data_IF_982568102051
#
_entry.id   IF_982568102051
#
_cell.length_a   1.000
_cell.length_b   1.000
_cell.length_c   1.000
_cell.angle_alpha   90.00
_cell.angle_beta   90.00
_cell.angle_gamma   90.00
#
_symmetry.space_group_name_H-M   'P 1'
#
loop_
_entity.id
_entity.type
_entity.pdbx_description
1 polymer ?
#
# COMPACT_ATOMS: atom_id res chain seq x y z
N UNK A 1 12.75 -20.38 -30.45
CA UNK A 1 11.52 -19.20 -30.61
C UNK A 1 11.62 -17.99 -31.44
N UNK A 2 10.57 -17.42 -32.43
CA UNK A 2 10.49 -16.22 -32.77
C UNK A 2 9.96 -14.94 -31.67
N UNK A 3 10.33 -13.95 -31.74
CA UNK A 3 10.07 -12.71 -30.98
C UNK A 3 8.83 -12.78 -31.06
N UNK A 4 7.75 -12.31 -31.77
CA UNK A 4 6.64 -12.51 -31.73
C UNK A 4 5.76 -13.65 -31.25
N UNK A 5 6.28 -14.77 -31.27
CA UNK A 5 6.15 -16.04 -30.62
C UNK A 5 5.97 -15.98 -29.48
N UNK A 6 7.17 -15.43 -28.76
CA UNK A 6 7.34 -15.48 -27.27
C UNK A 6 6.48 -14.55 -26.67
N UNK A 7 5.93 -12.70 -27.50
CA UNK A 7 5.39 -12.14 -27.08
C UNK A 7 3.88 -12.33 -27.18
N UNK A 8 4.07 -13.49 -28.12
CA UNK A 8 1.57 -13.48 -28.16
C UNK A 8 1.68 -14.57 -26.97
N UNK A 9 2.71 -15.80 -26.75
CA UNK A 9 2.73 -16.72 -25.36
C UNK A 9 3.13 -15.80 -24.03
N UNK A 10 2.88 -14.78 -24.05
CA UNK A 10 3.53 -13.97 -22.86
C UNK A 10 2.17 -13.13 -22.59
N UNK A 11 1.63 -12.60 -23.81
CA UNK A 11 0.04 -12.46 -23.57
C UNK A 11 -0.43 -13.06 -23.26
N UNK A 12 -1.14 -14.13 -24.02
CA UNK A 12 -2.08 -15.58 -23.77
C UNK A 12 -1.74 -15.81 -22.27
N UNK A 13 -0.59 -16.06 -21.43
CA UNK A 13 -0.22 -16.89 -20.27
C UNK A 13 -0.92 -15.82 -19.71
N UNK A 14 -0.46 -14.43 -19.36
CA UNK A 14 -1.11 -13.61 -18.86
C UNK A 14 -2.30 -13.31 -19.10
N UNK A 15 -2.63 -13.63 -19.72
CA UNK A 15 -4.70 -13.79 -19.86
C UNK A 15 -4.91 -14.71 -18.82
N UNK A 16 -4.73 -15.91 -18.99
CA UNK A 16 -5.54 -17.26 -18.83
C UNK A 16 -4.99 -17.06 -16.89
N UNK A 17 -3.86 -16.57 -16.64
CA UNK A 17 -3.50 -16.39 -15.09
C UNK A 17 -4.09 -15.29 -14.47
N UNK A 18 -4.84 -14.10 -15.11
CA UNK A 18 -5.86 -13.12 -14.82
C UNK A 18 -7.08 -13.89 -14.59
N UNK A 19 -7.47 -14.30 -15.71
CA UNK A 19 -8.71 -15.04 -15.75
C UNK A 19 -8.97 -16.76 -14.86
N UNK A 20 -8.30 -17.19 -14.72
CA UNK A 20 -8.10 -18.33 -13.06
C UNK A 20 -8.02 -17.45 -11.63
N UNK A 21 -7.45 -15.87 -11.48
CA UNK A 21 -7.22 -15.43 -10.39
C UNK A 21 -8.38 -14.39 -9.99
N UNK A 22 -8.69 -14.10 -11.29
CA UNK A 22 -9.83 -12.84 -10.25
C UNK A 22 -11.15 -13.77 -10.45
N UNK A 23 -11.50 -14.47 -10.74
CA UNK A 23 -13.17 -15.44 -10.03
C UNK A 23 -12.74 -15.40 -8.62
N UNK A 24 -11.86 -16.69 -8.21
CA UNK A 24 -12.00 -16.95 -6.74
C UNK A 24 -11.72 -15.58 -6.28
N UNK A 25 -10.81 -14.29 -6.43
CA UNK A 25 -10.46 -14.14 -5.41
C UNK A 25 -11.69 -12.66 -5.69
N UNK A 26 -12.37 -12.31 -6.71
CA UNK A 26 -13.69 -11.63 -6.54
C UNK A 26 -14.87 -11.92 -5.41
N UNK A 27 -14.68 -13.61 -5.58
CA UNK A 27 -15.90 -14.38 -4.71
C UNK A 27 -15.55 -14.30 -3.85
N UNK A 28 -13.89 -14.06 -3.22
CA UNK A 28 -14.06 -14.09 -1.44
C UNK A 28 -13.50 -12.32 -1.16
N UNK A 29 -13.45 -11.51 -2.27
CA UNK A 29 -13.90 -10.35 -1.64
C UNK A 29 -15.61 -10.03 -1.38
N UNK A 30 -16.42 -10.81 -2.12
CA UNK A 30 -17.32 -10.61 -2.01
C UNK A 30 -18.10 -11.49 -0.67
N UNK A 31 -17.86 -12.32 -0.37
CA UNK A 31 -17.68 -12.77 1.10
C UNK A 31 -17.18 -12.49 2.04
N UNK A 32 -16.26 -11.28 1.80
CA UNK A 32 -15.49 -10.71 2.76
C UNK A 32 -16.39 -9.76 3.23
N UNK A 33 -16.77 -8.69 2.31
CA UNK A 33 -17.84 -7.74 2.21
C UNK A 33 -19.30 -7.76 2.25
N UNK A 34 -19.66 -9.06 2.60
CA UNK A 34 -20.86 -9.15 2.93
C UNK A 34 -21.00 -9.73 4.16
N UNK A 35 -20.01 -10.36 4.70
CA UNK A 35 -20.17 -11.59 5.71
C UNK A 35 -20.26 -10.30 7.02
N UNK A 36 -20.84 -11.17 7.72
CA UNK A 36 -21.39 -10.35 9.54
C UNK A 36 -20.59 -10.88 10.63
N UNK A 37 -20.13 -11.35 10.18
CA UNK A 37 -18.82 -11.85 11.90
C UNK A 37 -17.64 -11.47 11.60
N UNK A 38 -17.51 -10.35 12.76
CA UNK A 38 -16.20 -10.06 13.00
C UNK A 38 -15.09 -11.09 13.93
N UNK A 39 -14.27 -10.96 13.53
CA UNK A 39 -13.32 -11.64 14.19
C UNK A 39 -12.54 -11.15 15.41
N UNK A 40 -12.09 -11.40 16.69
CA UNK A 40 -11.44 -10.43 17.80
C UNK A 40 -10.64 -9.78 17.62
N UNK A 41 -9.79 -9.55 16.52
CA UNK A 41 -8.82 -8.48 16.15
C UNK A 41 -9.43 -6.98 15.60
N UNK A 42 -10.64 -7.50 14.58
CA UNK A 42 -11.47 -6.23 14.17
C UNK A 42 -11.71 -5.25 15.45
N UNK A 43 -12.82 -6.52 16.36
CA UNK A 43 -13.57 -5.62 17.02
C UNK A 43 -12.72 -4.77 18.07
N UNK A 44 -10.93 -4.95 18.21
CA UNK A 44 -9.93 -4.19 18.83
C UNK A 44 -9.97 -3.23 18.26
N UNK A 45 -9.77 -3.19 16.89
CA UNK A 45 -9.71 -2.26 15.82
C UNK A 45 -10.80 -1.10 15.69
N UNK A 46 -12.28 -1.94 15.70
CA UNK A 46 -13.41 -1.07 15.82
C UNK A 46 -13.31 -0.49 17.60
N UNK A 47 -13.12 -0.89 18.57
CA UNK A 47 -13.04 -0.31 19.72
C UNK A 47 -12.05 0.66 20.27
N UNK A 48 -10.86 0.80 19.24
CA UNK A 48 -9.61 1.19 19.39
C UNK A 48 -10.10 2.86 18.66
N UNK A 49 -10.77 2.60 18.01
CA UNK A 49 -10.93 4.12 16.88
C UNK A 49 -12.56 4.60 17.27
N UNK A 50 -13.31 3.58 18.27
CA UNK A 50 -14.39 3.78 18.51
C UNK A 50 -15.77 4.04 17.64
N UNK A 51 -15.57 3.01 16.41
CA UNK A 51 -16.49 2.99 15.53
C UNK A 51 -17.52 1.79 15.96
N UNK A 52 -18.89 1.58 16.03
CA UNK A 52 -20.33 1.13 16.09
C UNK A 52 -20.11 -0.18 14.45
N UNK A 53 -19.77 -1.15 14.28
CA UNK A 53 -19.49 -2.08 13.48
C UNK A 53 -21.59 -2.14 13.14
N UNK A 54 -22.32 -2.19 14.05
CA UNK A 54 -23.35 -2.99 13.66
C UNK A 54 -24.08 -0.88 12.71
N UNK A 55 -23.75 -0.21 13.11
CA UNK A 55 -24.20 1.11 12.17
C UNK A 55 -24.25 1.62 10.88
N UNK A 56 -24.90 1.54 9.76
CA UNK A 56 -24.57 2.12 8.16
C UNK A 56 -24.71 3.35 8.19
N UNK A 57 -23.99 3.75 7.19
CA UNK A 57 -23.93 5.38 7.14
C UNK A 57 -24.70 5.06 5.86
N UNK A 58 -25.11 6.58 5.64
CA UNK A 58 -25.92 6.93 4.16
C UNK A 58 -24.33 7.64 3.55
N UNK A 59 -24.65 8.03 2.55
CA UNK A 59 -23.46 8.37 0.98
C UNK A 59 -22.95 9.36 1.84
N UNK A 60 -23.45 10.34 2.40
CA UNK A 60 -22.90 11.80 2.55
C UNK A 60 -22.05 11.37 3.85
N UNK A 61 -22.62 10.18 4.64
CA UNK A 61 -21.60 9.91 6.22
C UNK A 61 -20.30 9.22 5.48
N UNK A 62 -20.69 8.40 4.72
CA UNK A 62 -19.90 7.38 3.87
C UNK A 62 -18.10 8.17 3.44
N UNK A 63 -18.95 9.41 2.08
CA UNK A 63 -18.15 10.24 1.59
C UNK A 63 -17.47 10.83 2.54
N UNK A 64 -17.77 11.56 3.58
CA UNK A 64 -16.87 12.16 4.85
C UNK A 64 -16.05 11.52 4.95
N UNK A 65 -16.49 10.42 5.57
CA UNK A 65 -15.55 9.49 6.04
C UNK A 65 -14.14 8.87 5.62
N UNK A 66 -14.45 8.74 4.41
CA UNK A 66 -13.52 8.50 3.62
C UNK A 66 -12.34 10.15 3.54
N UNK A 67 -13.22 11.04 2.87
CA UNK A 67 -12.39 12.30 3.01
C UNK A 67 -11.84 12.57 4.16
N UNK A 68 -11.98 12.46 5.51
CA UNK A 68 -11.67 12.73 6.53
C UNK A 68 -10.54 11.79 7.38
N UNK A 69 -10.68 10.82 6.81
CA UNK A 69 -9.73 9.55 7.06
C UNK A 69 -8.49 9.90 5.79
N UNK A 70 -8.32 10.49 5.02
CA UNK A 70 -7.27 10.36 3.61
C UNK A 70 -6.94 11.74 4.13
N UNK A 71 -7.23 12.42 4.47
CA UNK A 71 -6.93 14.03 5.16
C UNK A 71 -5.93 13.66 6.14
N UNK A 72 -6.70 13.18 7.34
CA UNK A 72 -5.67 12.82 8.66
C UNK A 72 -4.40 11.75 7.82
N UNK A 73 -4.83 10.72 7.35
CA UNK A 73 -3.80 10.19 6.50
C UNK A 73 -2.75 11.00 5.86
N UNK A 74 -2.99 11.83 4.78
CA UNK A 74 -2.09 13.05 4.90
C UNK A 74 -1.44 13.96 5.56
N UNK A 75 -1.93 14.26 6.68
CA UNK A 75 -1.58 15.02 8.00
C UNK A 75 -0.50 13.96 8.58
N UNK A 76 -0.52 12.86 8.61
CA UNK A 76 0.05 11.88 9.97
C UNK A 76 1.17 11.76 8.98
N UNK A 77 1.21 11.31 7.83
CA UNK A 77 2.28 11.07 6.49
C UNK A 77 3.35 12.27 6.75
N UNK A 78 2.73 13.47 6.55
CA UNK A 78 3.53 14.78 6.22
C UNK A 78 4.49 15.05 7.51
N UNK A 79 3.63 15.52 9.01
CA UNK A 79 4.04 15.52 9.90
C UNK A 79 5.22 14.42 10.33
N UNK A 80 4.89 13.10 9.85
CA UNK A 80 6.05 11.82 10.53
C UNK A 80 7.49 12.40 9.38
N UNK A 81 7.37 12.97 8.36
CA UNK A 81 8.11 12.74 7.42
C UNK A 81 8.87 14.09 7.75
N UNK A 82 8.52 15.44 8.23
CA UNK A 82 8.78 16.26 8.65
C UNK A 82 9.87 16.62 10.55
N UNK A 83 9.69 14.94 10.98
CA UNK A 83 10.10 15.16 12.13
C UNK A 83 10.99 13.77 12.24
N UNK A 84 10.96 13.18 10.72
CA UNK A 84 12.38 11.90 10.71
C UNK A 84 13.52 12.22 11.24
N UNK A 85 14.22 13.23 11.29
CA UNK A 85 15.52 13.03 11.87
C UNK A 85 15.92 13.52 13.43
N UNK A 86 14.45 13.23 13.84
CA UNK A 86 14.58 13.16 15.49
C UNK A 86 13.96 11.01 15.81
N UNK A 87 13.09 10.95 14.91
CA UNK A 87 13.28 9.59 14.98
C UNK A 87 13.86 8.46 14.84
N UNK A 88 13.83 7.27 15.70
CA UNK A 88 14.95 5.80 15.82
C UNK A 88 14.73 5.59 14.43
N UNK A 89 15.93 5.25 14.33
CA UNK A 89 15.92 4.36 12.64
C UNK A 89 16.49 5.79 11.20
N UNK A 90 16.36 7.07 11.72
CA UNK A 90 17.10 8.24 11.04
C UNK A 90 18.17 7.92 10.01
N UNK A 91 18.38 8.62 9.23
CA UNK A 91 19.90 8.46 8.21
C UNK A 91 20.25 9.78 9.12
N UNK A 92 21.35 9.16 9.46
CA UNK A 92 22.11 10.21 9.98
C UNK A 92 22.87 11.72 9.11
N UNK A 93 22.98 11.62 7.72
CA UNK A 93 23.43 11.82 6.66
C UNK A 93 22.58 11.69 5.08
N UNK A 94 21.86 12.24 4.66
CA UNK A 94 20.80 12.23 4.27
C UNK A 94 20.96 13.17 3.02
N UNK A 95 21.48 12.20 1.81
CA UNK A 95 21.55 13.12 0.79
C UNK A 95 21.15 14.15 0.24
N UNK A 96 19.44 14.12 0.60
CA UNK A 96 18.59 14.97 0.16
C UNK A 96 17.62 15.45 1.57
N UNK A 97 17.90 16.53 2.21
CA UNK A 97 16.81 17.00 3.17
C UNK A 97 15.24 16.50 2.91
N UNK A 98 14.73 16.55 3.44
CA UNK A 98 13.21 16.24 3.52
C UNK A 98 12.51 17.84 4.01
N UNK A 99 12.60 18.68 2.66
CA UNK A 99 11.72 20.06 2.66
C UNK A 99 10.46 19.71 2.68
N UNK A 100 9.60 20.43 3.50
CA UNK A 100 8.01 20.57 3.48
C UNK A 100 7.24 20.34 2.02
N UNK A 101 7.60 21.08 1.49
CA UNK A 101 6.87 21.16 -0.01
C UNK A 101 7.35 19.57 -0.48
N UNK A 102 8.56 18.74 -0.30
CA UNK A 102 8.72 17.16 -0.44
C UNK A 102 7.72 16.59 0.11
N UNK A 103 7.76 16.60 1.54
CA UNK A 103 7.20 15.83 2.30
C UNK A 103 5.18 16.05 2.41
N UNK A 104 4.98 17.63 1.57
CA UNK A 104 3.87 17.29 1.53
C UNK A 104 3.25 16.75 0.24
N UNK A 105 4.29 16.52 -1.50
CA UNK A 105 3.61 16.31 -2.45
C UNK A 105 3.97 14.78 -2.12
N UNK A 106 5.09 14.30 -1.21
CA UNK A 106 5.16 12.78 -0.84
C UNK A 106 3.90 12.03 -0.31
N UNK A 107 3.42 13.11 0.84
CA UNK A 107 2.16 12.41 2.14
C UNK A 107 0.84 12.01 0.86
N UNK A 108 0.67 13.27 -0.19
CA UNK A 108 -0.59 13.36 -0.75
C UNK A 108 -0.61 12.37 -2.05
N UNK A 109 0.99 11.95 -2.70
CA UNK A 109 0.91 11.17 -3.67
C UNK A 109 0.61 9.39 -3.00
N UNK A 110 0.95 9.68 -1.57
CA UNK A 110 0.87 8.09 -1.07
C UNK A 110 -0.26 7.61 -0.74
N UNK A 111 -1.10 8.88 -0.17
CA UNK A 111 -2.57 8.62 0.26
C UNK A 111 -3.52 8.58 -1.24
N UNK A 112 -2.93 9.28 -2.48
CA UNK A 112 -3.93 9.23 -3.20
C UNK A 112 -3.65 7.90 -4.36
N UNK A 113 -2.93 6.82 -3.70
CA UNK A 113 -2.29 5.54 -4.18
C UNK A 113 -1.77 6.14 -5.44
N UNK A 114 -1.34 7.17 -6.05
CA UNK A 114 -0.49 7.42 -7.20
C UNK A 114 1.31 6.83 -6.65
N UNK A 115 1.31 7.18 -5.88
CA UNK A 115 3.15 6.66 -5.03
C UNK A 115 4.17 7.44 -6.53
N UNK A 116 4.00 8.47 -6.74
CA UNK A 116 4.72 9.31 -7.29
C UNK A 116 6.56 9.73 -6.19
N UNK A 117 6.98 9.18 -7.23
CA UNK A 117 8.27 9.73 -6.54
C UNK A 117 9.01 10.82 -7.01
N UNK A 118 9.90 11.94 -6.25
CA UNK A 118 10.52 12.69 -6.64
C UNK A 118 11.89 13.02 -6.01
N UNK A 119 12.28 12.14 -5.71
CA UNK A 119 13.10 12.12 -4.25
C UNK A 119 14.16 10.63 -4.81
N UNK A 120 15.34 10.46 -4.10
CA UNK A 120 15.84 9.29 -4.13
C UNK A 120 15.83 8.52 -2.73
N UNK A 121 15.07 7.45 -2.67
CA UNK A 121 14.21 7.04 -1.49
C UNK A 121 15.62 6.66 -0.49
N UNK A 122 16.35 6.15 -1.03
CA UNK A 122 17.79 5.20 -0.65
C UNK A 122 18.45 6.17 0.25
N UNK A 123 18.37 7.45 -0.24
CA UNK A 123 19.31 8.92 0.49
C UNK A 123 18.43 9.82 1.30
N UNK A 124 17.06 9.95 0.67
CA UNK A 124 16.57 10.52 1.29
C UNK A 124 15.22 10.07 2.62
N UNK A 125 15.04 9.43 3.14
CA UNK A 125 14.30 8.52 4.20
C UNK A 125 14.35 7.41 4.55
N UNK A 126 14.50 7.59 6.30
CA UNK A 126 14.84 6.93 7.20
C UNK A 126 14.03 5.85 7.02
N UNK A 127 14.38 4.16 8.05
CA UNK A 127 13.96 2.90 7.48
C UNK A 127 12.39 3.22 7.92
N UNK A 128 12.34 3.60 8.87
CA UNK A 128 11.00 3.99 10.35
C UNK A 128 10.32 4.61 9.08
N UNK A 129 10.23 5.68 8.27
CA UNK A 129 9.34 6.24 8.06
C UNK A 129 8.94 5.27 6.20
N UNK A 130 9.97 5.03 6.16
CA UNK A 130 9.64 3.95 4.94
C UNK A 130 8.78 2.69 5.33
N UNK A 131 8.65 2.08 6.53
CA UNK A 131 8.36 1.27 6.73
C UNK A 131 6.82 1.60 7.56
N UNK A 132 6.56 2.95 8.19
CA UNK A 132 5.54 2.94 9.40
C UNK A 132 4.67 4.05 8.45
N UNK A 133 5.76 4.57 7.56
CA UNK A 133 4.59 5.52 6.95
C UNK A 133 4.29 5.20 5.36
N UNK A 134 5.11 4.83 4.60
CA UNK A 134 5.29 4.55 3.36
C UNK A 134 4.35 3.56 2.73
N UNK A 135 4.80 2.11 4.02
CA UNK A 135 4.17 0.58 3.50
C UNK A 135 2.94 1.42 3.99
N UNK A 136 2.39 1.46 5.28
CA UNK A 136 1.25 1.55 6.18
C UNK A 136 0.43 2.23 5.17
N UNK A 137 0.59 3.56 4.18
CA UNK A 137 -0.02 4.09 3.50
C UNK A 137 -0.27 3.11 2.08
N UNK A 138 0.30 3.04 1.53
CA UNK A 138 0.37 1.58 0.67
C UNK A 138 -0.95 0.66 0.39
N UNK A 139 -0.88 0.24 1.94
CA UNK A 139 -2.35 -0.68 2.00
C UNK A 139 -3.85 -0.16 2.65
N UNK A 140 -3.45 0.91 2.90
CA UNK A 140 -4.33 2.11 3.48
C UNK A 140 -4.77 2.90 2.27
N UNK A 141 -4.24 3.17 1.66
CA UNK A 141 -4.97 4.09 0.28
C UNK A 141 -5.51 2.92 -0.93
N UNK A 142 -4.97 1.96 -1.28
CA UNK A 142 -5.44 0.60 -1.65
C UNK A 142 -6.83 0.09 -1.07
N UNK A 143 -7.31 0.29 0.00
CA UNK A 143 -7.98 -0.12 1.42
C UNK A 143 -8.88 0.72 0.98
N UNK A 144 -9.18 1.90 0.80
CA UNK A 144 -9.85 2.80 0.88
C UNK A 144 -10.17 2.85 -0.77
N UNK A 145 -9.68 3.16 -1.70
CA UNK A 145 -10.12 2.34 -3.35
C UNK A 145 -10.94 0.89 -3.43
N UNK A 146 -10.61 0.27 -2.65
CA UNK A 146 -11.65 -1.06 -2.13
C UNK A 146 -12.88 -0.79 -1.96
N UNK A 147 -12.91 0.23 -0.48
CA UNK A 147 -13.99 0.17 0.16
C UNK A 147 -15.17 1.40 -0.62
N UNK A 148 -14.53 2.40 -1.59
CA UNK A 148 -15.18 2.90 -2.47
C UNK A 148 -15.99 2.44 -3.48
N UNK A 149 -15.12 1.28 -4.15
CA UNK A 149 -15.53 0.57 -5.50
C UNK A 149 -16.30 -0.38 -4.94
N UNK A 150 -16.55 -0.92 -3.78
CA UNK A 150 -17.30 -1.66 -2.62
C UNK A 150 -18.84 -1.25 -2.87
N UNK A 151 -18.72 0.07 -2.17
CA UNK A 151 -19.60 1.11 -1.61
C UNK A 151 -20.33 1.20 -3.07
N UNK A 152 -19.58 1.35 -3.68
CA UNK A 152 -20.67 1.97 -5.38
C UNK A 152 -21.34 0.50 -5.93
N UNK A 153 -20.90 -0.49 -5.65
CA UNK A 153 -21.62 -1.57 -6.09
C UNK A 153 -22.56 -2.15 -5.30
N UNK A 154 -22.70 -1.62 -3.85
CA UNK A 154 -23.65 -1.66 -3.06
C UNK A 154 -25.08 -0.87 -3.33
N UNK A 155 -24.39 0.25 -3.83
CA UNK A 155 -25.07 1.61 -4.37
C UNK A 155 -25.98 0.85 -5.51
N UNK A 156 -25.20 0.17 -5.96
CA UNK A 156 -26.44 -0.52 -7.15
C UNK A 156 -26.69 -1.76 -7.22
N UNK A 157 -26.72 -2.59 -6.24
CA UNK A 157 -27.08 -3.95 -5.64
C UNK A 157 -28.57 -3.61 -5.04
N UNK A 158 -28.69 -2.69 -4.05
CA UNK A 158 -29.39 -2.18 -3.04
C UNK A 158 -30.67 -1.33 -3.71
N UNK A 159 -31.95 -2.12 -3.30
CA UNK A 159 -32.83 -0.67 -3.74
C UNK A 159 -34.02 -0.45 -2.76
N UNK A 160 -34.61 0.92 -2.48
CA UNK A 160 -35.33 1.54 -1.78
C UNK A 160 -34.08 1.69 0.23
N UNK A 161 -32.77 1.79 -0.46
CA UNK A 161 -32.07 2.38 0.92
C UNK A 161 -31.30 3.56 0.85
N UNK A 162 -31.07 4.27 2.02
CA UNK A 162 -30.41 5.72 1.68
C UNK A 162 -28.62 5.08 2.19
N UNK A 163 -28.75 3.23 2.87
CA UNK A 163 -27.47 3.34 3.37
C UNK A 163 -26.52 2.33 2.81
N UNK A 164 -25.37 2.50 2.95
CA UNK A 164 -24.26 2.19 1.86
C UNK A 164 -23.33 0.76 2.10
N UNK A 165 -23.45 0.63 4.00
CA UNK A 165 -22.60 -0.09 4.55
C UNK A 165 -21.80 1.14 5.24
N UNK A 166 -20.76 0.60 6.11
CA UNK A 166 -19.79 1.34 7.26
C UNK A 166 -18.38 1.06 6.35
N UNK A 167 -18.16 2.80 6.45
CA UNK A 167 -16.65 2.72 5.59
C UNK A 167 -15.40 2.03 6.62
N UNK A 168 -15.53 2.60 7.73
CA UNK A 168 -14.11 1.58 8.88
C UNK A 168 -14.91 0.11 8.99
N UNK A 169 -15.66 -0.25 8.46
CA UNK A 169 -15.94 -1.88 8.42
C UNK A 169 -15.14 -2.01 7.34
N UNK A 170 -15.26 -1.42 6.12
CA UNK A 170 -14.76 -1.94 4.71
C UNK A 170 -13.77 -1.97 4.94
N UNK A 171 -12.89 -0.79 5.35
CA UNK A 171 -11.76 -0.38 5.47
C UNK A 171 -10.62 -1.21 6.27
N UNK A 172 -10.84 -1.78 7.18
CA UNK A 172 -10.69 -2.45 8.03
C UNK A 172 -10.31 -4.25 7.33
N UNK A 173 -11.98 -4.62 6.82
CA UNK A 173 -12.11 -5.87 6.26
C UNK A 173 -11.14 -6.04 4.89
N UNK A 174 -11.52 -4.91 4.47
CA UNK A 174 -10.20 -4.94 2.95
C UNK A 174 -8.64 -4.91 3.60
N UNK A 175 -8.34 -4.07 4.42
CA UNK A 175 -7.28 -4.36 4.99
C UNK A 175 -6.53 -5.79 5.83
N UNK A 176 -7.25 -6.03 6.60
CA UNK A 176 -6.92 -7.15 7.47
C UNK A 176 -7.29 -8.68 6.62
N UNK A 177 -8.20 -8.49 5.79
CA UNK A 177 -8.89 -10.37 5.47
C UNK A 177 -7.92 -10.20 3.92
N UNK A 178 -8.26 -8.87 3.21
CA UNK A 178 -7.74 -9.43 1.68
C UNK A 178 -5.70 -8.24 1.79
N UNK A 179 -5.59 -7.52 1.73
CA UNK A 179 -4.18 -7.22 1.47
C UNK A 179 -3.51 -7.39 2.26
N UNK A 180 -3.64 -7.51 3.96
CA UNK A 180 -2.44 -8.63 4.87
C UNK A 180 -1.77 -9.79 4.66
N UNK A 181 -3.28 -10.34 3.94
CA UNK A 181 -2.83 -12.04 4.09
C UNK A 181 -2.20 -11.78 2.54
N UNK A 182 -2.51 -11.56 1.56
CA UNK A 182 -2.07 -11.37 -0.28
C UNK A 182 -0.75 -10.89 0.28
N UNK A 183 -0.65 -9.70 0.41
CA UNK A 183 1.03 -8.93 0.87
C UNK A 183 2.04 -10.04 1.57
N UNK A 184 1.82 -10.85 2.36
CA UNK A 184 2.20 -11.89 3.66
C UNK A 184 2.72 -12.83 2.31
N UNK A 185 1.94 -13.61 1.74
CA UNK A 185 2.75 -14.48 0.66
C UNK A 185 3.38 -13.86 -0.44
N UNK A 186 3.16 -12.78 -0.68
CA UNK A 186 3.99 -12.23 -2.03
C UNK A 186 5.75 -11.99 -1.18
N UNK A 187 5.27 -11.45 0.28
CA UNK A 187 6.30 -11.26 0.75
C UNK A 187 7.67 -12.23 0.65
N UNK A 188 6.53 -13.62 0.84
CA UNK A 188 7.88 -14.79 1.18
C UNK A 188 7.96 -14.93 -0.44
N UNK A 189 7.38 -15.13 -1.48
CA UNK A 189 7.83 -15.24 -2.47
C UNK A 189 8.68 -14.46 -3.23
N UNK A 190 8.56 -13.40 -3.21
CA UNK A 190 9.71 -12.00 -3.14
C UNK A 190 11.28 -12.30 -2.37
N UNK A 191 11.13 -12.91 -0.89
CA UNK A 191 12.46 -13.05 -0.09
C UNK A 191 12.98 -14.28 -1.41
N UNK A 192 11.84 -15.58 -1.07
CA UNK A 192 12.83 -16.69 -1.89
C UNK A 192 13.49 -16.80 -3.47
N UNK A 193 13.25 -15.63 -4.17
CA UNK A 193 13.07 -15.02 -5.02
C UNK A 193 14.75 -13.92 -5.15
N UNK A 194 14.79 -13.89 -3.73
CA UNK A 194 15.98 -12.75 -3.62
C UNK A 194 15.81 -11.59 -3.06
N UNK A 195 14.71 -11.08 -2.78
CA UNK A 195 14.49 -9.55 -2.28
C UNK A 195 15.29 -10.03 -0.63
N UNK A 196 15.56 -8.56 -0.51
CA UNK A 196 16.62 -8.12 0.76
C UNK A 196 15.39 -7.76 1.97
N UNK A 197 15.66 -8.23 2.95
CA UNK A 197 14.46 -8.00 3.82
C UNK A 197 15.74 -8.02 5.15
N UNK A 198 16.43 -6.76 5.39
CA UNK A 198 17.03 -7.15 6.86
C UNK A 198 17.14 -5.26 7.58
N UNK A 199 17.32 -5.24 8.30
CA UNK A 199 17.62 -3.75 9.39
C UNK A 199 19.06 -3.44 9.31
N UNK A 200 19.83 -3.92 8.51
CA UNK A 200 21.21 -3.64 9.08
C UNK A 200 21.78 -1.90 8.63
N UNK A 201 21.69 -1.41 9.36
CA UNK A 201 21.98 -0.23 9.50
C UNK A 201 23.19 0.25 8.65
N UNK A 202 24.02 -0.36 8.21
CA UNK A 202 25.41 -0.02 7.50
C UNK A 202 25.60 -0.35 6.22
N UNK A 203 25.62 -0.16 5.21
CA UNK A 203 26.14 -0.26 4.24
C UNK A 203 26.92 -1.08 3.75
N UNK A 204 27.12 -2.48 3.06
CA UNK A 204 28.08 -3.49 2.99
C UNK A 204 28.97 -3.24 1.74
N UNK A 205 29.87 -2.17 2.67
CA UNK A 205 31.11 -1.80 1.41
C UNK A 205 31.68 -3.28 0.68
N UNK A 206 31.30 -3.74 -0.24
CA UNK A 206 31.59 -5.27 -1.71
C UNK A 206 33.21 -4.57 -2.08
N UNK A 207 34.02 -5.52 -1.91
CA UNK A 207 35.22 -5.14 -2.51
C UNK A 207 34.75 -6.07 -4.09
N UNK A 208 34.93 -4.80 -5.06
CA UNK A 208 34.66 -5.81 -6.40
C UNK A 208 35.57 -6.14 -6.58
N UNK A 209 35.33 -6.83 -7.88
CA UNK A 209 36.63 -7.74 -8.48
C UNK A 209 37.46 -7.15 -9.46
N UNK A 210 36.96 -5.67 -9.46
CA UNK A 210 38.10 -4.75 -9.98
C UNK A 210 38.99 -3.54 -8.96
N UNK A 211 38.68 -4.67 -7.60
CA UNK A 211 39.40 -3.50 -6.46
C UNK A 211 38.72 -2.13 -5.99
N UNK A 212 37.59 -1.90 -6.80
CA UNK A 212 36.90 -0.51 -6.27
C UNK A 212 36.35 -0.97 -4.82
N UNK A 213 36.10 0.11 -3.75
CA UNK A 213 34.93 -0.46 -3.23
C UNK A 213 33.33 0.10 -3.56
N UNK A 214 32.49 -0.93 -3.75
CA UNK A 214 31.05 -0.68 -3.87
C UNK A 214 30.53 -0.88 -2.66
N UNK A 215 29.99 0.46 -2.39
CA UNK A 215 28.86 0.66 -1.23
C UNK A 215 27.74 -0.43 -1.53
N UNK A 216 26.96 -1.49 -1.44
CA UNK A 216 26.11 -1.76 -1.59
C UNK A 216 24.85 -1.30 -0.37
N UNK A 217 23.65 -0.80 -1.07
CA UNK A 217 23.20 -0.38 0.14
C UNK A 217 22.33 -1.77 0.69
N UNK A 218 22.51 -2.23 2.06
CA UNK A 218 21.81 -2.80 2.89
C UNK A 218 20.33 -2.41 3.02
N UNK A 219 19.45 -3.03 2.69
CA UNK A 219 17.94 -2.61 2.87
C UNK A 219 18.01 -0.86 2.62
N UNK A 220 17.94 -0.83 1.26
CA UNK A 220 18.04 1.19 1.43
C UNK A 220 16.23 0.70 0.51
N UNK A 221 15.80 0.05 0.27
CA UNK A 221 14.66 -0.14 -0.42
C UNK A 221 13.69 -1.44 0.50
N UNK A 222 12.77 -1.51 1.15
CA UNK A 222 11.50 -2.77 1.05
C UNK A 222 11.39 -2.84 -0.47
N UNK A 223 11.05 -3.79 -0.53
CA UNK A 223 10.84 -4.33 -2.25
C UNK A 223 10.00 -3.54 -2.76
N UNK A 224 10.32 -2.80 -3.99
CA UNK A 224 9.76 -1.62 -4.48
C UNK A 224 8.84 -2.81 -5.35
N UNK A 225 8.94 -3.60 -5.57
CA UNK A 225 7.83 -4.88 -6.50
C UNK A 225 7.18 -5.33 -5.78
N UNK A 226 7.17 -5.31 -4.62
CA UNK A 226 5.96 -5.93 -3.90
C UNK A 226 4.71 -4.91 -3.20
N UNK A 227 4.86 -4.03 -3.37
CA UNK A 227 4.00 -2.98 -2.88
C UNK A 227 3.48 -2.27 -4.32
N UNK A 228 4.31 -2.19 -5.82
CA UNK A 228 3.58 -1.86 -6.90
C UNK A 228 2.85 -2.87 -7.98
N UNK A 229 3.44 -3.95 -7.52
CA UNK A 229 2.60 -4.89 -7.84
C UNK A 229 0.99 -4.80 -7.32
N UNK A 230 0.24 -3.73 -6.45
CA UNK A 230 -0.89 -3.99 -6.00
C UNK A 230 -1.66 -2.51 -6.21
N UNK A 231 -0.78 -2.12 -6.75
CA UNK A 231 -1.70 -0.42 -6.97
C UNK A 231 -1.68 -0.01 -8.18
N UNK A 232 -2.93 -0.05 -9.04
CA UNK A 232 -2.95 0.87 -10.33
C UNK A 232 -1.95 1.79 -10.72
N UNK A 233 -0.75 1.70 -11.04
CA UNK A 233 0.33 2.64 -11.39
C UNK A 233 0.11 2.69 -13.23
N UNK A 234 -0.46 3.94 -13.16
CA UNK A 234 -0.21 4.11 -14.61
C UNK A 234 0.67 4.35 -15.19
N UNK A 235 1.24 4.14 -15.93
CA UNK A 235 3.03 4.52 -16.73
C UNK A 235 2.77 5.59 -16.87
N UNK A 236 3.55 6.66 -17.13
CA UNK A 236 4.12 8.04 -17.08
C UNK A 236 5.08 8.27 -17.15
N UNK A 237 6.06 8.02 -18.37
CA UNK A 237 7.36 9.15 -18.77
C UNK A 237 8.24 9.81 -18.16
N UNK A 238 8.91 9.46 -17.45
CA UNK A 238 10.17 10.15 -17.36
C UNK A 238 10.54 11.43 -18.48
N UNK A 239 10.54 12.31 -18.91
CA UNK A 239 11.66 13.49 -19.84
C UNK A 239 12.68 14.33 -18.55
#
# INVERSE_FOLDING_TARGET
MSTTTAGVVFVATLIIALAAVYVPLGDYMYRVYSGTKHSRVERIVYRAVGVHPGVEQTWGVYARSVLAFSAVGVLALFFLQLIQGHLPLHLHQPGTEMTAALAWNTAISFVTNTNWQNYAGESTQGHLVQMAGLAVQNFLSAAVGMAVAVALVRGFARRHTGDLGNFWVDLVRGTLRILLPIAFVFAIVLIAGGAIQNFHLHDQVAQTVSGAPQTIPGDRSPPKRSSRCWAPTAAGSSM
#
